data_IF_764620565211
#
_entry.id   IF_764620565211
#
_cell.length_a   1.000
_cell.length_b   1.000
_cell.length_c   1.000
_cell.angle_alpha   90.00
_cell.angle_beta   90.00
_cell.angle_gamma   90.00
#
_symmetry.space_group_name_H-M   'P 1'
#
loop_
_entity.id
_entity.type
_entity.pdbx_description
1 polymer ?
2 polymer ?
3 branched ?
4 branched ?
5 non-polymer ?
6 non-polymer ?
7 water ?
#
# COMPACT_ATOMS: atom_id res chain seq x y z
N UNK A 1 -17.85 2.08 -27.86
CA UNK A 1 -17.03 3.31 -27.78
C UNK A 1 -17.26 4.21 -26.56
N UNK A 2 -16.50 3.96 -25.51
CA UNK A 2 -16.75 4.56 -24.21
C UNK A 2 -15.58 5.43 -23.77
N UNK A 3 -14.39 5.11 -24.26
CA UNK A 3 -13.23 5.89 -23.94
C UNK A 3 -12.81 6.83 -25.07
N UNK A 4 -11.80 7.62 -24.78
CA UNK A 4 -11.12 8.42 -25.77
C UNK A 4 -9.67 8.06 -25.62
N UNK A 5 -9.09 7.43 -26.63
CA UNK A 5 -7.67 7.12 -26.55
C UNK A 5 -6.85 8.33 -27.00
N UNK A 6 -5.58 8.31 -26.60
CA UNK A 6 -4.67 9.40 -26.91
C UNK A 6 -3.30 8.76 -26.91
N UNK A 7 -2.32 9.42 -27.54
CA UNK A 7 -1.00 8.83 -27.52
C UNK A 7 -0.62 8.35 -26.11
N UNK A 8 -0.88 9.14 -25.08
CA UNK A 8 -0.40 8.76 -23.76
C UNK A 8 -1.43 8.59 -22.65
N UNK A 9 -2.67 8.32 -23.02
CA UNK A 9 -3.72 8.36 -22.03
C UNK A 9 -4.97 7.65 -22.49
N UNK A 10 -5.87 7.42 -21.54
CA UNK A 10 -7.18 6.90 -21.81
C UNK A 10 -8.19 7.68 -20.98
N UNK A 11 -8.90 8.59 -21.62
CA UNK A 11 -9.95 9.31 -20.92
C UNK A 11 -11.19 8.45 -20.95
N UNK A 12 -11.65 8.02 -19.76
CA UNK A 12 -12.80 7.17 -19.63
C UNK A 12 -14.10 7.95 -19.83
N UNK A 13 -14.16 8.72 -20.90
CA UNK A 13 -15.37 9.44 -21.25
C UNK A 13 -15.39 9.53 -22.78
N UNK A 14 -16.56 9.60 -23.40
CA UNK A 14 -16.61 9.43 -24.84
C UNK A 14 -16.56 10.73 -25.60
N UNK A 15 -15.60 10.85 -26.50
CA UNK A 15 -15.42 12.09 -27.22
C UNK A 15 -16.38 12.22 -28.39
N UNK A 16 -17.54 11.58 -28.28
CA UNK A 16 -18.55 11.67 -29.34
C UNK A 16 -19.17 13.07 -29.36
N UNK A 17 -19.15 13.75 -28.22
CA UNK A 17 -19.58 15.13 -28.16
C UNK A 17 -18.43 16.07 -28.53
N UNK A 18 -17.24 15.49 -28.66
CA UNK A 18 -16.04 16.22 -29.06
C UNK A 18 -15.54 17.19 -28.01
N UNK A 19 -15.70 16.83 -26.73
CA UNK A 19 -15.34 17.72 -25.63
C UNK A 19 -14.10 17.23 -24.90
N UNK A 20 -13.79 15.94 -25.06
CA UNK A 20 -12.66 15.33 -24.38
C UNK A 20 -11.31 15.95 -24.81
N UNK A 21 -10.54 16.41 -23.84
CA UNK A 21 -9.21 16.93 -24.13
C UNK A 21 -8.20 16.03 -23.46
N UNK A 22 -6.96 16.03 -23.95
CA UNK A 22 -5.88 15.31 -23.28
C UNK A 22 -5.85 15.65 -21.81
N UNK A 23 -5.74 14.65 -20.94
CA UNK A 23 -5.72 14.98 -19.52
C UNK A 23 -4.39 15.64 -19.15
N UNK A 24 -3.51 15.80 -20.13
CA UNK A 24 -2.27 16.52 -19.92
C UNK A 24 -2.35 17.97 -20.41
N UNK A 25 -3.48 18.38 -21.00
CA UNK A 25 -3.58 19.69 -21.63
C UNK A 25 -4.67 20.57 -21.01
N UNK A 26 -5.76 19.97 -20.57
CA UNK A 26 -6.90 20.75 -20.17
C UNK A 26 -7.74 20.00 -19.14
N UNK A 27 -8.48 20.76 -18.33
CA UNK A 27 -9.27 20.21 -17.25
C UNK A 27 -10.31 19.22 -17.75
N UNK A 28 -10.39 18.10 -17.08
CA UNK A 28 -11.33 17.05 -17.43
C UNK A 28 -12.70 17.27 -16.77
N UNK A 29 -13.21 18.48 -16.79
CA UNK A 29 -14.47 18.77 -16.11
C UNK A 29 -15.68 18.13 -16.77
N UNK A 30 -15.49 17.52 -17.94
CA UNK A 30 -16.58 16.90 -18.68
C UNK A 30 -16.74 15.45 -18.29
N UNK A 31 -15.83 14.94 -17.45
CA UNK A 31 -16.00 13.58 -16.99
C UNK A 31 -16.18 13.54 -15.48
N UNK A 32 -16.75 14.61 -14.93
CA UNK A 32 -16.89 14.76 -13.48
C UNK A 32 -16.89 16.24 -13.11
N UNK A 33 -17.86 16.63 -12.30
CA UNK A 33 -18.01 18.02 -11.88
C UNK A 33 -16.73 18.60 -11.30
N UNK A 34 -16.54 19.91 -11.47
CA UNK A 34 -15.44 20.56 -10.77
C UNK A 34 -15.52 20.28 -9.27
N UNK A 35 -16.73 20.21 -8.72
CA UNK A 35 -16.83 19.98 -7.28
C UNK A 35 -16.23 18.64 -6.90
N UNK A 36 -16.57 17.61 -7.65
CA UNK A 36 -16.01 16.29 -7.35
C UNK A 36 -14.49 16.31 -7.44
N UNK A 37 -13.93 17.14 -8.33
CA UNK A 37 -12.49 17.35 -8.31
C UNK A 37 -12.02 17.90 -6.95
N UNK A 38 -12.74 18.89 -6.44
CA UNK A 38 -12.41 19.46 -5.14
C UNK A 38 -12.53 18.42 -4.04
N UNK A 39 -13.59 17.63 -4.08
CA UNK A 39 -13.76 16.56 -3.12
C UNK A 39 -12.54 15.66 -3.23
N UNK A 40 -12.08 15.41 -4.45
CA UNK A 40 -10.87 14.65 -4.64
C UNK A 40 -9.76 15.40 -3.92
N UNK A 41 -9.60 16.67 -4.27
CA UNK A 41 -8.61 17.52 -3.61
C UNK A 41 -8.71 17.39 -2.10
N UNK A 42 -9.94 17.49 -1.60
CA UNK A 42 -10.20 17.36 -0.17
C UNK A 42 -9.61 16.08 0.39
N UNK A 43 -9.93 14.96 -0.25
CA UNK A 43 -9.48 13.68 0.25
C UNK A 43 -7.95 13.59 0.22
N UNK A 44 -7.33 14.14 -0.82
CA UNK A 44 -5.87 14.11 -0.89
C UNK A 44 -5.35 14.92 0.29
N UNK A 45 -6.02 16.04 0.55
CA UNK A 45 -5.64 16.86 1.67
C UNK A 45 -5.71 16.05 2.98
N UNK A 46 -6.81 15.33 3.19
CA UNK A 46 -6.98 14.47 4.37
C UNK A 46 -5.87 13.44 4.51
N UNK A 47 -5.61 12.72 3.43
CA UNK A 47 -4.53 11.74 3.41
C UNK A 47 -3.20 12.39 3.72
N UNK A 48 -2.92 13.58 3.19
CA UNK A 48 -1.68 14.26 3.56
C UNK A 48 -1.66 14.69 5.03
N UNK A 49 -2.70 15.40 5.48
CA UNK A 49 -2.77 15.78 6.89
C UNK A 49 -2.51 14.60 7.81
N UNK A 50 -3.27 13.51 7.66
CA UNK A 50 -3.07 12.34 8.51
C UNK A 50 -1.85 11.51 8.18
N UNK A 51 -1.78 11.04 6.94
CA UNK A 51 -0.62 10.31 6.43
C UNK A 51 0.76 10.85 6.77
N UNK A 52 1.00 12.13 6.49
CA UNK A 52 2.32 12.70 6.75
C UNK A 52 2.72 12.54 8.21
N UNK A 53 2.03 13.24 9.10
CA UNK A 53 2.35 13.08 10.51
C UNK A 53 2.57 11.60 10.93
N UNK A 54 1.54 10.76 10.85
CA UNK A 54 1.65 9.38 11.33
C UNK A 54 2.94 8.75 10.84
N UNK A 55 3.16 8.82 9.55
CA UNK A 55 4.35 8.20 8.97
C UNK A 55 5.65 8.89 9.32
N UNK A 56 5.65 10.21 9.29
CA UNK A 56 6.82 10.96 9.67
C UNK A 56 7.11 10.74 11.15
N UNK A 57 6.10 10.95 11.99
CA UNK A 57 6.26 10.75 13.42
C UNK A 57 6.88 9.39 13.71
N UNK A 58 6.54 8.39 12.90
CA UNK A 58 7.10 7.07 13.08
C UNK A 58 8.63 7.10 12.96
N UNK A 59 9.14 7.59 11.85
CA UNK A 59 10.57 7.73 11.67
C UNK A 59 11.16 8.54 12.81
N UNK A 60 10.52 9.69 13.05
CA UNK A 60 11.03 10.65 13.99
C UNK A 60 11.24 10.00 15.35
N UNK A 61 10.22 9.34 15.83
CA UNK A 61 10.31 8.58 17.04
C UNK A 61 11.48 7.58 17.05
N UNK A 62 11.67 6.86 15.95
CA UNK A 62 12.75 5.86 15.91
C UNK A 62 14.11 6.51 16.05
N UNK A 63 14.23 7.72 15.52
CA UNK A 63 15.49 8.43 15.64
C UNK A 63 15.71 8.82 17.09
N UNK A 64 14.65 8.85 17.89
CA UNK A 64 14.76 9.33 19.26
C UNK A 64 14.51 8.31 20.37
N UNK A 65 14.26 7.06 20.00
CA UNK A 65 14.00 6.02 21.00
C UNK A 65 14.87 4.83 20.71
N UNK A 66 15.95 4.70 21.46
CA UNK A 66 16.88 3.59 21.29
C UNK A 66 16.11 2.29 21.09
N UNK A 67 15.17 2.03 22.00
CA UNK A 67 14.50 0.73 22.04
C UNK A 67 13.79 0.35 20.74
N UNK A 68 13.38 1.37 19.97
CA UNK A 68 12.67 1.12 18.72
C UNK A 68 13.60 0.64 17.62
N UNK A 69 14.88 0.97 17.73
CA UNK A 69 15.80 0.65 16.67
C UNK A 69 16.28 -0.79 16.75
N UNK A 70 15.37 -1.72 17.04
CA UNK A 70 15.69 -3.14 16.94
C UNK A 70 15.53 -3.55 15.48
N UNK A 71 16.12 -4.68 15.09
CA UNK A 71 16.08 -5.03 13.67
C UNK A 71 14.76 -5.67 13.22
N UNK A 72 14.03 -6.20 14.17
CA UNK A 72 12.64 -6.64 13.97
C UNK A 72 11.66 -5.47 13.77
N UNK A 73 12.18 -4.25 13.69
CA UNK A 73 11.34 -3.09 13.46
C UNK A 73 11.65 -2.38 12.16
N UNK A 74 12.79 -2.71 11.56
CA UNK A 74 13.19 -2.12 10.30
C UNK A 74 12.03 -2.16 9.28
N UNK A 75 11.39 -3.31 9.13
CA UNK A 75 10.35 -3.45 8.12
C UNK A 75 9.21 -2.45 8.37
N UNK A 76 8.92 -2.17 9.64
CA UNK A 76 7.94 -1.14 9.97
C UNK A 76 8.45 0.24 9.53
N UNK A 77 9.68 0.60 9.89
CA UNK A 77 10.26 1.84 9.37
C UNK A 77 10.08 1.89 7.86
N UNK A 78 10.57 0.84 7.20
CA UNK A 78 10.44 0.69 5.76
C UNK A 78 9.04 1.05 5.36
N UNK A 79 8.06 0.46 6.04
CA UNK A 79 6.65 0.73 5.77
C UNK A 79 6.35 2.23 5.75
N UNK A 80 6.71 2.91 6.82
CA UNK A 80 6.47 4.35 6.93
C UNK A 80 7.13 5.10 5.78
N UNK A 81 8.38 4.76 5.47
CA UNK A 81 9.06 5.41 4.36
C UNK A 81 8.25 5.24 3.09
N UNK A 82 7.79 4.02 2.85
CA UNK A 82 6.92 3.73 1.72
C UNK A 82 5.65 4.59 1.76
N UNK A 83 4.95 4.60 2.88
CA UNK A 83 3.81 5.51 3.01
C UNK A 83 4.21 6.94 2.65
N UNK A 84 5.45 7.33 2.93
CA UNK A 84 5.85 8.72 2.67
C UNK A 84 6.04 8.97 1.18
N UNK A 85 6.60 7.99 0.47
CA UNK A 85 6.61 8.07 -0.99
C UNK A 85 5.18 8.27 -1.49
N UNK A 86 4.25 7.48 -0.96
CA UNK A 86 2.84 7.63 -1.32
C UNK A 86 2.31 9.03 -1.01
N UNK A 87 2.78 9.63 0.07
CA UNK A 87 2.29 10.96 0.40
C UNK A 87 2.87 11.97 -0.58
N UNK A 88 4.19 12.13 -0.57
CA UNK A 88 4.80 13.17 -1.39
C UNK A 88 4.78 12.88 -2.89
N UNK A 89 4.96 11.62 -3.25
CA UNK A 89 4.87 11.22 -4.65
C UNK A 89 3.46 11.21 -5.17
N UNK A 90 2.53 10.64 -4.40
CA UNK A 90 1.15 10.54 -4.85
C UNK A 90 0.27 11.68 -4.39
N UNK A 91 -0.11 11.66 -3.11
CA UNK A 91 -1.09 12.60 -2.58
C UNK A 91 -0.85 14.06 -2.95
N UNK A 92 0.30 14.61 -2.57
CA UNK A 92 0.55 16.03 -2.78
C UNK A 92 0.34 16.38 -4.24
N UNK A 93 1.05 15.65 -5.11
CA UNK A 93 0.85 15.78 -6.55
C UNK A 93 -0.61 15.86 -6.96
N UNK A 94 -1.37 14.82 -6.61
CA UNK A 94 -2.79 14.79 -6.94
C UNK A 94 -3.48 16.02 -6.42
N UNK A 95 -3.33 16.29 -5.11
CA UNK A 95 -3.93 17.49 -4.53
C UNK A 95 -3.68 18.64 -5.48
N UNK A 96 -2.46 18.71 -6.00
CA UNK A 96 -2.08 19.77 -6.88
C UNK A 96 -2.71 19.67 -8.28
N UNK A 97 -2.66 18.49 -8.86
CA UNK A 97 -3.25 18.29 -10.17
C UNK A 97 -4.76 18.35 -10.10
N UNK A 98 -5.32 17.79 -9.05
CA UNK A 98 -6.78 17.70 -8.93
C UNK A 98 -7.38 19.08 -8.96
N UNK A 99 -6.62 20.04 -8.44
CA UNK A 99 -7.07 21.40 -8.31
C UNK A 99 -6.99 22.19 -9.63
N UNK A 100 -6.27 21.63 -10.60
CA UNK A 100 -6.26 22.15 -11.95
C UNK A 100 -7.36 21.47 -12.77
N UNK A 101 -7.73 20.27 -12.35
CA UNK A 101 -8.75 19.51 -13.05
C UNK A 101 -8.15 18.59 -14.09
N UNK A 102 -6.83 18.45 -14.08
CA UNK A 102 -6.17 17.53 -15.00
C UNK A 102 -4.72 17.36 -14.60
N UNK A 103 -4.02 16.47 -15.29
CA UNK A 103 -2.64 16.18 -14.89
C UNK A 103 -1.68 17.22 -15.48
N UNK A 104 -1.56 18.35 -14.78
CA UNK A 104 -0.77 19.47 -15.27
C UNK A 104 0.70 19.19 -15.49
N UNK A 105 1.19 18.04 -15.06
CA UNK A 105 2.61 17.77 -15.19
C UNK A 105 3.00 17.01 -16.46
N UNK A 106 2.03 16.68 -17.29
CA UNK A 106 2.35 16.00 -18.55
C UNK A 106 2.89 14.60 -18.37
N UNK A 107 3.15 13.91 -19.48
CA UNK A 107 3.63 12.52 -19.61
C UNK A 107 4.76 12.15 -18.65
N UNK A 108 5.87 12.87 -18.72
CA UNK A 108 6.99 12.51 -17.85
C UNK A 108 6.62 12.72 -16.39
N UNK A 109 5.86 13.76 -16.10
CA UNK A 109 5.32 13.95 -14.77
C UNK A 109 4.50 12.73 -14.38
N UNK A 110 3.57 12.37 -15.25
CA UNK A 110 2.81 11.14 -15.09
C UNK A 110 3.75 10.00 -14.68
N UNK A 111 4.79 9.79 -15.48
CA UNK A 111 5.72 8.71 -15.18
C UNK A 111 6.39 8.81 -13.81
N UNK A 112 6.90 9.99 -13.48
CA UNK A 112 7.51 10.19 -12.18
C UNK A 112 6.48 9.86 -11.13
N UNK A 113 5.35 10.54 -11.22
CA UNK A 113 4.34 10.39 -10.22
C UNK A 113 3.96 8.91 -10.14
N UNK A 114 3.52 8.33 -11.25
CA UNK A 114 3.13 6.91 -11.24
C UNK A 114 4.19 6.05 -10.61
N UNK A 115 5.45 6.29 -10.97
CA UNK A 115 6.52 5.45 -10.49
C UNK A 115 6.64 5.54 -8.97
N UNK A 116 6.82 6.75 -8.45
CA UNK A 116 6.94 6.90 -7.00
C UNK A 116 5.68 6.48 -6.26
N UNK A 117 4.54 6.90 -6.78
CA UNK A 117 3.26 6.46 -6.25
C UNK A 117 3.22 4.93 -6.17
N UNK A 118 3.44 4.25 -7.29
CA UNK A 118 3.30 2.80 -7.22
C UNK A 118 4.48 2.18 -6.48
N UNK A 119 5.62 2.85 -6.50
CA UNK A 119 6.79 2.29 -5.86
C UNK A 119 6.49 2.16 -4.39
N UNK A 120 6.04 3.24 -3.78
CA UNK A 120 5.73 3.27 -2.35
C UNK A 120 4.72 2.22 -1.98
N UNK A 121 3.56 2.26 -2.63
CA UNK A 121 2.54 1.26 -2.43
C UNK A 121 3.06 -0.16 -2.49
N UNK A 122 3.86 -0.47 -3.49
CA UNK A 122 4.44 -1.81 -3.59
C UNK A 122 5.37 -2.11 -2.42
N UNK A 123 6.27 -1.18 -2.11
CA UNK A 123 7.14 -1.35 -0.95
C UNK A 123 6.32 -1.62 0.30
N UNK A 124 5.34 -0.76 0.56
CA UNK A 124 4.48 -0.92 1.72
C UNK A 124 3.87 -2.32 1.71
N UNK A 125 3.23 -2.66 0.59
CA UNK A 125 2.63 -3.97 0.42
C UNK A 125 3.59 -5.09 0.78
N UNK A 126 4.71 -5.15 0.07
CA UNK A 126 5.72 -6.16 0.34
C UNK A 126 6.28 -6.14 1.77
N UNK A 127 6.28 -4.98 2.42
CA UNK A 127 6.64 -4.95 3.82
C UNK A 127 5.65 -5.78 4.60
N UNK A 128 4.37 -5.43 4.49
CA UNK A 128 3.34 -6.22 5.15
C UNK A 128 3.57 -7.73 4.98
N UNK A 129 4.03 -8.13 3.80
CA UNK A 129 4.37 -9.52 3.58
C UNK A 129 5.62 -9.89 4.35
N UNK A 130 6.72 -9.19 4.06
CA UNK A 130 7.97 -9.45 4.73
C UNK A 130 7.76 -9.52 6.24
N UNK A 131 7.02 -8.56 6.78
CA UNK A 131 6.71 -8.55 8.21
C UNK A 131 6.08 -9.88 8.62
N UNK A 132 5.03 -10.28 7.92
CA UNK A 132 4.42 -11.59 8.16
C UNK A 132 5.46 -12.69 8.18
N UNK A 133 6.25 -12.80 7.12
CA UNK A 133 7.27 -13.84 7.05
C UNK A 133 8.13 -13.82 8.30
N UNK A 134 8.63 -12.64 8.67
CA UNK A 134 9.50 -12.53 9.84
C UNK A 134 8.83 -13.02 11.11
N UNK A 135 7.64 -12.53 11.40
CA UNK A 135 6.94 -12.98 12.60
C UNK A 135 6.77 -14.49 12.60
N UNK A 136 6.47 -15.03 11.42
CA UNK A 136 6.31 -16.46 11.27
C UNK A 136 7.58 -17.14 11.68
N UNK A 137 8.67 -16.67 11.08
CA UNK A 137 10.00 -17.16 11.40
C UNK A 137 10.31 -17.02 12.88
N UNK A 138 10.21 -15.80 13.39
CA UNK A 138 10.51 -15.54 14.79
C UNK A 138 9.63 -16.32 15.76
N UNK A 139 8.32 -16.31 15.54
CA UNK A 139 7.39 -16.84 16.53
C UNK A 139 7.09 -18.32 16.36
N UNK A 140 6.96 -18.76 15.12
CA UNK A 140 6.63 -20.16 14.85
C UNK A 140 7.89 -21.01 14.74
N UNK A 141 9.06 -20.36 14.87
CA UNK A 141 10.35 -21.06 14.82
C UNK A 141 10.47 -22.20 13.82
N UNK A 142 10.13 -21.95 12.56
CA UNK A 142 10.00 -23.07 11.67
C UNK A 142 11.38 -23.58 11.32
N UNK A 143 12.39 -22.79 11.68
CA UNK A 143 13.75 -23.16 11.36
C UNK A 143 14.54 -23.62 12.57
N UNK A 144 15.23 -24.75 12.41
CA UNK A 144 16.11 -25.28 13.44
C UNK A 144 17.06 -24.18 13.90
N UNK A 145 16.97 -23.80 15.17
CA UNK A 145 17.95 -22.92 15.81
C UNK A 145 18.31 -21.63 15.09
N UNK A 146 17.39 -21.11 14.28
CA UNK A 146 17.64 -19.84 13.60
C UNK A 146 17.34 -18.67 14.54
N UNK A 147 18.10 -17.59 14.41
CA UNK A 147 17.86 -16.40 15.24
C UNK A 147 17.92 -15.13 14.40
N UNK A 148 16.83 -14.39 14.44
CA UNK A 148 16.65 -13.24 13.55
C UNK A 148 17.50 -12.06 14.00
N UNK A 149 18.22 -11.47 13.07
CA UNK A 149 19.10 -10.35 13.40
C UNK A 149 19.16 -9.29 12.32
N UNK A 150 19.97 -8.26 12.58
CA UNK A 150 20.11 -7.09 11.72
C UNK A 150 20.22 -7.46 10.23
N UNK A 151 21.09 -8.41 9.92
CA UNK A 151 21.26 -8.79 8.53
C UNK A 151 19.98 -9.25 7.87
N UNK A 152 19.24 -10.14 8.52
CA UNK A 152 17.97 -10.55 7.97
C UNK A 152 17.12 -9.31 7.75
N UNK A 153 16.74 -8.65 8.83
CA UNK A 153 16.01 -7.39 8.72
C UNK A 153 16.40 -6.58 7.48
N UNK A 154 17.70 -6.40 7.27
CA UNK A 154 18.23 -5.68 6.10
C UNK A 154 17.81 -6.35 4.79
N UNK A 155 18.13 -7.63 4.64
CA UNK A 155 17.69 -8.35 3.46
C UNK A 155 16.20 -8.15 3.32
N UNK A 156 15.46 -8.59 4.33
CA UNK A 156 14.01 -8.40 4.37
C UNK A 156 13.60 -7.10 3.73
N UNK A 157 14.26 -6.01 4.12
CA UNK A 157 13.94 -4.70 3.57
C UNK A 157 14.35 -4.62 2.11
N UNK A 158 15.62 -4.92 1.84
CA UNK A 158 16.12 -4.90 0.47
C UNK A 158 15.15 -5.62 -0.46
N UNK A 159 14.66 -6.78 -0.01
CA UNK A 159 13.75 -7.61 -0.80
C UNK A 159 12.52 -6.81 -1.18
N UNK A 160 11.88 -6.25 -0.16
CA UNK A 160 10.81 -5.30 -0.34
C UNK A 160 11.13 -4.32 -1.47
N UNK A 161 12.28 -3.65 -1.36
CA UNK A 161 12.60 -2.75 -2.39
C UNK A 161 12.69 -3.31 -3.75
N UNK A 162 13.35 -4.45 -3.86
CA UNK A 162 13.42 -5.16 -5.13
C UNK A 162 12.03 -5.47 -5.70
N UNK A 163 11.22 -6.19 -4.93
CA UNK A 163 9.87 -6.53 -5.36
C UNK A 163 9.14 -5.30 -5.88
N UNK A 164 9.27 -4.19 -5.17
CA UNK A 164 8.62 -2.94 -5.59
C UNK A 164 9.13 -2.54 -6.96
N UNK A 165 10.43 -2.29 -7.09
CA UNK A 165 11.00 -2.03 -8.42
C UNK A 165 10.61 -3.04 -9.48
N UNK A 166 10.46 -4.31 -9.06
CA UNK A 166 10.09 -5.40 -9.96
C UNK A 166 8.73 -5.16 -10.59
N UNK A 167 8.07 -4.11 -10.15
CA UNK A 167 6.71 -3.88 -10.58
C UNK A 167 6.51 -2.44 -11.09
N UNK A 168 7.10 -1.47 -10.39
CA UNK A 168 6.96 -0.07 -10.76
C UNK A 168 7.88 0.34 -11.92
N UNK A 169 8.99 -0.38 -12.08
CA UNK A 169 9.99 -0.01 -13.07
C UNK A 169 9.60 -0.43 -14.50
N UNK A 170 9.11 -1.66 -14.67
CA UNK A 170 8.67 -2.13 -15.98
C UNK A 170 7.87 -1.09 -16.79
N UNK A 171 6.81 -0.51 -16.21
CA UNK A 171 6.07 0.51 -16.95
C UNK A 171 7.00 1.56 -17.56
N UNK A 172 7.88 2.12 -16.74
CA UNK A 172 8.83 3.12 -17.20
C UNK A 172 9.52 2.65 -18.45
N UNK A 173 9.66 1.35 -18.61
CA UNK A 173 10.39 0.84 -19.78
C UNK A 173 9.61 -0.10 -20.71
N UNK A 174 8.29 0.07 -20.80
CA UNK A 174 7.54 -0.55 -21.87
C UNK A 174 6.79 -1.83 -21.57
N UNK A 175 6.84 -2.29 -20.33
CA UNK A 175 5.93 -3.36 -19.93
C UNK A 175 4.78 -2.75 -19.10
N UNK A 176 3.59 -2.71 -19.71
CA UNK A 176 2.55 -1.80 -19.28
C UNK A 176 3.08 -0.35 -19.35
N UNK A 177 2.49 0.55 -18.58
CA UNK A 177 2.85 1.97 -18.64
C UNK A 177 2.02 2.78 -17.68
N UNK A 178 2.50 3.98 -17.38
CA UNK A 178 1.75 4.88 -16.49
C UNK A 178 0.91 5.87 -17.28
N UNK A 179 -0.39 5.86 -17.05
CA UNK A 179 -1.25 6.85 -17.65
C UNK A 179 -2.10 7.45 -16.56
N UNK A 180 -2.59 8.69 -16.76
CA UNK A 180 -3.56 9.28 -15.83
C UNK A 180 -4.72 8.30 -15.68
N UNK A 181 -5.00 7.87 -14.45
CA UNK A 181 -6.12 7.00 -14.19
C UNK A 181 -7.34 7.79 -13.69
N UNK A 182 -8.43 7.09 -13.46
CA UNK A 182 -9.61 7.70 -12.84
C UNK A 182 -10.01 9.03 -13.44
N UNK A 183 -10.05 10.07 -12.59
CA UNK A 183 -10.46 11.38 -13.06
C UNK A 183 -9.30 12.11 -13.72
N UNK A 184 -8.27 11.35 -14.11
CA UNK A 184 -7.12 11.90 -14.83
C UNK A 184 -6.25 12.83 -14.00
N UNK A 185 -6.28 12.69 -12.68
CA UNK A 185 -5.46 13.58 -11.89
C UNK A 185 -4.26 12.88 -11.30
N UNK A 186 -4.39 11.60 -10.99
CA UNK A 186 -3.22 10.84 -10.58
C UNK A 186 -2.84 9.86 -11.69
N UNK A 187 -1.59 9.41 -11.66
CA UNK A 187 -1.13 8.46 -12.64
C UNK A 187 -0.96 7.07 -12.03
N UNK A 188 -1.30 6.04 -12.81
CA UNK A 188 -1.30 4.66 -12.32
C UNK A 188 -0.83 3.65 -13.35
N UNK A 189 -0.76 2.39 -12.96
CA UNK A 189 -0.38 1.34 -13.90
C UNK A 189 -1.56 1.08 -14.81
N UNK A 190 -1.31 1.06 -16.13
CA UNK A 190 -2.41 0.83 -17.05
C UNK A 190 -2.82 -0.63 -17.03
N UNK A 191 -3.90 -0.92 -16.32
CA UNK A 191 -4.36 -2.29 -16.16
C UNK A 191 -5.68 -2.60 -16.83
N UNK A 192 -6.16 -1.69 -17.68
CA UNK A 192 -7.55 -1.69 -18.13
C UNK A 192 -7.67 -1.37 -19.61
N UNK A 193 -6.60 -0.82 -20.17
CA UNK A 193 -6.50 -0.70 -21.62
C UNK A 193 -5.67 -1.84 -22.15
N UNK A 194 -6.21 -2.59 -23.12
CA UNK A 194 -5.47 -3.69 -23.71
C UNK A 194 -4.35 -3.15 -24.62
N UNK A 195 -3.96 -1.90 -24.40
CA UNK A 195 -2.80 -1.28 -25.05
C UNK A 195 -1.62 -2.24 -25.20
N UNK A 196 -1.30 -2.61 -26.44
CA UNK A 196 -0.44 -3.77 -26.69
C UNK A 196 1.06 -3.55 -26.92
N UNK A 197 1.44 -2.39 -27.44
CA UNK A 197 2.86 -2.06 -27.53
C UNK A 197 3.56 -2.19 -26.19
N UNK A 198 2.78 -2.32 -25.12
CA UNK A 198 3.34 -2.41 -23.78
C UNK A 198 3.00 -3.73 -23.10
N UNK A 199 1.93 -4.37 -23.57
CA UNK A 199 1.57 -5.71 -23.12
C UNK A 199 0.90 -5.67 -21.79
N UNK A 200 0.13 -4.63 -21.56
CA UNK A 200 -0.65 -4.55 -20.35
C UNK A 200 -1.28 -5.90 -19.95
N UNK A 201 -1.89 -6.57 -20.91
CA UNK A 201 -2.59 -7.81 -20.61
C UNK A 201 -1.74 -8.77 -19.78
N UNK A 202 -0.54 -9.10 -20.27
CA UNK A 202 0.33 -10.01 -19.55
C UNK A 202 0.75 -9.40 -18.22
N UNK A 203 1.33 -8.21 -18.27
CA UNK A 203 1.80 -7.51 -17.07
C UNK A 203 0.80 -7.57 -15.93
N UNK A 204 -0.45 -7.26 -16.24
CA UNK A 204 -1.53 -7.34 -15.24
C UNK A 204 -1.64 -8.75 -14.63
N UNK A 205 -1.46 -9.77 -15.45
CA UNK A 205 -1.45 -11.12 -14.93
C UNK A 205 -0.25 -11.23 -14.00
N UNK A 206 0.89 -10.74 -14.46
CA UNK A 206 2.08 -10.82 -13.66
C UNK A 206 1.81 -10.12 -12.34
N UNK A 207 1.24 -8.93 -12.42
CA UNK A 207 0.85 -8.19 -11.24
C UNK A 207 -0.09 -9.01 -10.37
N UNK A 208 -1.17 -9.49 -10.98
CA UNK A 208 -2.17 -10.22 -10.23
C UNK A 208 -1.62 -11.45 -9.53
N UNK A 209 -0.84 -12.25 -10.24
CA UNK A 209 -0.23 -13.45 -9.65
C UNK A 209 0.89 -13.13 -8.66
N UNK A 210 1.91 -12.40 -9.13
CA UNK A 210 3.12 -12.15 -8.33
C UNK A 210 2.94 -11.12 -7.21
N UNK A 211 2.18 -10.06 -7.47
CA UNK A 211 2.06 -8.98 -6.49
C UNK A 211 0.73 -8.92 -5.77
N UNK A 212 -0.11 -9.93 -5.98
CA UNK A 212 -1.33 -10.04 -5.17
C UNK A 212 -1.59 -11.46 -4.63
N UNK A 213 -1.46 -12.48 -5.47
CA UNK A 213 -1.68 -13.86 -5.02
C UNK A 213 -0.51 -14.38 -4.17
N UNK A 214 0.72 -14.12 -4.61
CA UNK A 214 1.87 -14.51 -3.79
C UNK A 214 1.71 -13.88 -2.41
N UNK A 215 1.71 -12.54 -2.35
CA UNK A 215 1.56 -11.84 -1.09
C UNK A 215 0.42 -12.44 -0.26
N UNK A 216 -0.76 -12.53 -0.86
CA UNK A 216 -1.93 -13.05 -0.15
C UNK A 216 -1.67 -14.44 0.42
N UNK A 217 -1.20 -15.37 -0.41
CA UNK A 217 -0.88 -16.72 0.06
C UNK A 217 0.19 -16.70 1.18
N UNK A 218 1.25 -15.93 0.99
CA UNK A 218 2.31 -15.84 1.99
C UNK A 218 1.80 -15.24 3.30
N UNK A 219 1.21 -14.06 3.23
CA UNK A 219 0.58 -13.45 4.42
C UNK A 219 -0.45 -14.35 5.08
N UNK A 220 -1.20 -15.11 4.29
CA UNK A 220 -2.21 -15.98 4.88
C UNK A 220 -1.59 -17.17 5.58
N UNK A 221 -0.64 -17.81 4.91
CA UNK A 221 0.03 -18.96 5.49
C UNK A 221 0.73 -18.53 6.75
N UNK A 222 1.57 -17.49 6.65
CA UNK A 222 2.33 -17.00 7.79
C UNK A 222 1.51 -16.71 9.04
N UNK A 223 0.51 -15.86 8.90
CA UNK A 223 -0.33 -15.53 10.05
C UNK A 223 -1.19 -16.71 10.47
N UNK A 224 -1.52 -17.58 9.51
CA UNK A 224 -2.21 -18.81 9.83
C UNK A 224 -1.37 -19.61 10.81
N UNK A 225 -0.12 -19.84 10.42
CA UNK A 225 0.82 -20.57 11.25
C UNK A 225 0.98 -19.91 12.61
N UNK A 226 1.04 -18.58 12.60
CA UNK A 226 1.23 -17.83 13.84
C UNK A 226 0.05 -18.02 14.75
N UNK A 227 -1.16 -17.87 14.20
CA UNK A 227 -2.34 -17.91 15.03
C UNK A 227 -2.55 -19.33 15.48
N UNK A 228 -1.96 -20.26 14.75
CA UNK A 228 -1.96 -21.65 15.18
C UNK A 228 -0.92 -21.84 16.28
N UNK A 229 0.32 -21.42 16.02
CA UNK A 229 1.37 -21.49 17.01
C UNK A 229 0.98 -20.91 18.36
N UNK A 230 0.24 -19.81 18.34
CA UNK A 230 -0.16 -19.16 19.58
C UNK A 230 -1.37 -19.82 20.23
N UNK A 231 -2.37 -20.13 19.41
CA UNK A 231 -3.52 -20.88 19.91
C UNK A 231 -3.05 -22.13 20.63
N UNK A 232 -2.13 -22.84 20.00
CA UNK A 232 -1.60 -24.09 20.53
C UNK A 232 -0.84 -23.87 21.83
N UNK A 233 0.08 -22.92 21.82
CA UNK A 233 0.87 -22.58 23.01
C UNK A 233 -0.02 -22.29 24.21
N UNK A 234 -1.15 -21.63 23.98
CA UNK A 234 -2.08 -21.32 25.06
C UNK A 234 -2.79 -22.57 25.58
N UNK A 235 -3.27 -23.42 24.67
CA UNK A 235 -3.91 -24.68 25.08
C UNK A 235 -2.98 -25.49 25.95
N UNK A 236 -1.69 -25.27 25.78
CA UNK A 236 -0.66 -25.99 26.54
C UNK A 236 -0.21 -25.21 27.77
N UNK A 237 -0.77 -24.01 27.93
CA UNK A 237 -0.43 -23.13 29.05
C UNK A 237 -1.67 -22.51 29.64
N UNK A 238 -2.73 -23.28 29.83
CA UNK A 238 -3.98 -22.68 30.25
C UNK A 238 -3.90 -22.08 31.65
N UNK A 239 -2.80 -22.38 32.35
CA UNK A 239 -2.57 -21.86 33.68
C UNK A 239 -2.12 -20.40 33.62
N UNK A 240 -1.57 -19.99 32.48
CA UNK A 240 -0.95 -18.67 32.37
C UNK A 240 -1.84 -17.64 31.70
N UNK A 241 -2.56 -16.86 32.51
CA UNK A 241 -3.49 -15.84 32.00
C UNK A 241 -2.91 -15.01 30.84
N UNK A 242 -1.64 -14.65 30.94
CA UNK A 242 -1.02 -13.82 29.90
C UNK A 242 -1.02 -14.55 28.58
N UNK A 243 -0.41 -15.73 28.55
CA UNK A 243 -0.41 -16.54 27.33
C UNK A 243 -1.82 -16.62 26.73
N UNK A 244 -2.82 -16.79 27.59
CA UNK A 244 -4.21 -16.75 27.16
C UNK A 244 -4.50 -15.44 26.42
N UNK A 245 -4.39 -14.33 27.14
CA UNK A 245 -4.52 -13.00 26.56
C UNK A 245 -3.75 -12.87 25.26
N UNK A 246 -2.45 -13.15 25.30
CA UNK A 246 -1.61 -13.03 24.11
C UNK A 246 -2.26 -13.73 22.91
N UNK A 247 -2.70 -14.96 23.13
CA UNK A 247 -3.35 -15.69 22.06
C UNK A 247 -4.52 -14.85 21.56
N UNK A 248 -5.43 -14.56 22.48
CA UNK A 248 -6.59 -13.72 22.16
C UNK A 248 -6.17 -12.45 21.41
N UNK A 249 -5.19 -11.72 21.93
CA UNK A 249 -4.76 -10.48 21.28
C UNK A 249 -4.10 -10.69 19.91
N UNK A 250 -3.25 -11.69 19.79
CA UNK A 250 -2.62 -11.96 18.51
C UNK A 250 -3.66 -12.33 17.45
N UNK A 251 -4.64 -13.15 17.82
CA UNK A 251 -5.68 -13.52 16.87
C UNK A 251 -6.34 -12.25 16.37
N UNK A 252 -6.86 -11.46 17.30
CA UNK A 252 -7.49 -10.18 16.98
C UNK A 252 -6.62 -9.34 16.03
N UNK A 253 -5.34 -9.19 16.37
CA UNK A 253 -4.42 -8.47 15.49
C UNK A 253 -4.30 -9.05 14.08
N UNK A 254 -4.16 -10.36 14.00
CA UNK A 254 -4.10 -11.03 12.70
C UNK A 254 -5.39 -10.76 11.89
N UNK A 255 -6.55 -10.96 12.51
CA UNK A 255 -7.79 -10.72 11.79
C UNK A 255 -7.78 -9.29 11.26
N UNK A 256 -7.40 -8.35 12.11
CA UNK A 256 -7.29 -6.96 11.67
C UNK A 256 -6.36 -6.83 10.48
N UNK A 257 -5.10 -7.25 10.64
CA UNK A 257 -4.08 -7.09 9.60
C UNK A 257 -4.48 -7.67 8.26
N UNK A 258 -5.04 -8.88 8.29
CA UNK A 258 -5.50 -9.58 7.12
C UNK A 258 -6.68 -8.84 6.48
N UNK A 259 -7.77 -8.72 7.22
CA UNK A 259 -8.90 -7.92 6.75
C UNK A 259 -8.45 -6.56 6.19
N UNK A 260 -7.41 -6.00 6.79
CA UNK A 260 -6.90 -4.72 6.36
C UNK A 260 -6.15 -4.84 5.04
N UNK A 261 -5.33 -5.88 4.94
CA UNK A 261 -4.59 -6.15 3.71
C UNK A 261 -5.53 -6.37 2.54
N UNK A 262 -6.66 -7.01 2.83
CA UNK A 262 -7.66 -7.28 1.82
C UNK A 262 -8.34 -5.98 1.41
N UNK A 263 -8.84 -5.25 2.40
CA UNK A 263 -9.50 -3.98 2.13
C UNK A 263 -8.63 -3.11 1.23
N UNK A 264 -7.33 -3.25 1.34
CA UNK A 264 -6.43 -2.41 0.60
C UNK A 264 -6.18 -2.85 -0.84
N UNK A 265 -6.00 -4.15 -1.06
CA UNK A 265 -5.68 -4.62 -2.40
C UNK A 265 -6.76 -5.43 -3.12
N UNK A 266 -7.76 -5.92 -2.39
CA UNK A 266 -8.81 -6.69 -3.05
C UNK A 266 -9.49 -5.89 -4.18
N UNK A 267 -9.98 -4.69 -3.85
CA UNK A 267 -10.51 -3.73 -4.79
C UNK A 267 -9.71 -3.64 -6.07
N UNK A 268 -8.46 -3.21 -5.99
CA UNK A 268 -7.63 -3.20 -7.19
C UNK A 268 -7.65 -4.52 -7.96
N UNK A 269 -7.24 -5.59 -7.28
CA UNK A 269 -7.27 -6.92 -7.87
C UNK A 269 -8.64 -7.24 -8.45
N UNK A 270 -9.66 -7.25 -7.60
CA UNK A 270 -11.03 -7.53 -8.02
C UNK A 270 -11.42 -6.77 -9.28
N UNK A 271 -11.26 -5.45 -9.26
CA UNK A 271 -11.50 -4.63 -10.44
C UNK A 271 -10.64 -5.04 -11.66
N UNK A 272 -9.32 -5.05 -11.50
CA UNK A 272 -8.44 -5.56 -12.56
C UNK A 272 -8.98 -6.86 -13.15
N UNK A 273 -9.23 -7.85 -12.30
CA UNK A 273 -9.68 -9.16 -12.73
C UNK A 273 -10.98 -9.08 -13.52
N UNK A 274 -11.90 -8.24 -13.04
CA UNK A 274 -13.17 -8.05 -13.71
C UNK A 274 -12.92 -7.49 -15.10
N UNK A 275 -12.35 -6.29 -15.16
CA UNK A 275 -11.97 -5.63 -16.42
C UNK A 275 -11.23 -6.58 -17.37
N UNK A 276 -10.45 -7.50 -16.81
CA UNK A 276 -9.69 -8.44 -17.61
C UNK A 276 -10.59 -9.58 -18.11
N UNK A 277 -11.85 -9.58 -17.68
CA UNK A 277 -12.79 -10.63 -18.05
C UNK A 277 -14.02 -10.09 -18.76
N UNK A 278 -14.25 -8.78 -18.61
CA UNK A 278 -15.43 -8.15 -19.19
C UNK A 278 -14.90 -7.04 -20.09
N UNK A 279 -14.76 -7.38 -21.36
CA UNK A 279 -14.10 -6.49 -22.32
C UNK A 279 -15.00 -5.43 -22.94
N UNK A 280 -14.37 -4.36 -23.41
CA UNK A 280 -15.10 -3.28 -24.05
C UNK A 280 -16.08 -2.62 -23.10
N UNK A 281 -16.42 -3.32 -22.02
CA UNK A 281 -17.29 -2.78 -20.97
C UNK A 281 -16.64 -1.55 -20.36
N UNK A 282 -17.31 -0.42 -20.39
CA UNK A 282 -16.71 0.82 -19.95
C UNK A 282 -16.80 0.94 -18.44
N UNK A 283 -15.80 1.59 -17.86
CA UNK A 283 -15.83 1.88 -16.46
C UNK A 283 -15.63 3.37 -16.28
N UNK A 284 -16.55 4.00 -15.56
CA UNK A 284 -16.46 5.44 -15.28
C UNK A 284 -15.17 5.96 -14.67
N UNK A 285 -14.92 7.26 -14.80
CA UNK A 285 -13.71 7.79 -14.21
C UNK A 285 -13.71 7.69 -12.71
N UNK A 286 -14.90 7.76 -12.11
CA UNK A 286 -15.02 7.68 -10.65
C UNK A 286 -14.88 6.23 -10.15
N UNK A 287 -15.66 5.32 -10.74
CA UNK A 287 -15.49 3.91 -10.42
C UNK A 287 -14.03 3.46 -10.46
N UNK A 288 -13.24 4.06 -11.34
CA UNK A 288 -11.83 3.72 -11.44
C UNK A 288 -11.05 4.28 -10.27
N UNK A 289 -11.68 5.15 -9.49
CA UNK A 289 -11.01 5.70 -8.32
C UNK A 289 -11.33 4.90 -7.04
N UNK A 290 -12.52 4.30 -6.97
CA UNK A 290 -12.86 3.49 -5.80
C UNK A 290 -11.69 2.63 -5.32
N UNK A 291 -11.09 1.84 -6.23
CA UNK A 291 -9.95 0.98 -5.89
C UNK A 291 -8.76 1.80 -5.39
N UNK A 292 -8.42 2.86 -6.13
CA UNK A 292 -7.36 3.76 -5.71
C UNK A 292 -7.63 4.32 -4.33
N UNK A 293 -8.91 4.63 -4.06
CA UNK A 293 -9.31 5.22 -2.79
C UNK A 293 -8.92 4.32 -1.63
N UNK A 294 -9.28 3.04 -1.74
CA UNK A 294 -8.94 2.08 -0.72
C UNK A 294 -7.43 1.89 -0.59
N UNK A 295 -6.72 1.85 -1.70
CA UNK A 295 -5.29 1.60 -1.61
C UNK A 295 -4.55 2.79 -1.02
N UNK A 296 -4.77 3.97 -1.57
CA UNK A 296 -4.03 5.15 -1.12
C UNK A 296 -4.25 5.39 0.36
N UNK A 297 -5.51 5.28 0.80
CA UNK A 297 -5.82 5.61 2.17
C UNK A 297 -5.16 4.63 3.15
N UNK A 298 -4.71 3.50 2.63
CA UNK A 298 -3.97 2.55 3.46
C UNK A 298 -2.79 3.23 4.11
N UNK A 299 -2.16 4.20 3.41
CA UNK A 299 -1.01 4.94 3.94
C UNK A 299 -1.31 5.56 5.29
N UNK A 300 -2.58 5.59 5.66
CA UNK A 300 -2.94 6.05 6.98
C UNK A 300 -3.22 4.87 7.91
N UNK A 301 -4.03 3.92 7.47
CA UNK A 301 -4.45 2.86 8.37
C UNK A 301 -3.39 1.79 8.62
N UNK A 302 -2.50 1.58 7.66
CA UNK A 302 -1.37 0.67 7.88
C UNK A 302 -0.54 1.15 9.05
N UNK A 303 -0.08 2.42 9.01
CA UNK A 303 0.63 2.96 10.19
C UNK A 303 -0.25 2.91 11.46
N UNK A 304 -1.57 3.09 11.33
CA UNK A 304 -2.41 2.94 12.50
C UNK A 304 -2.36 1.49 13.01
N UNK A 305 -2.47 0.55 12.09
CA UNK A 305 -2.43 -0.86 12.44
C UNK A 305 -1.03 -1.36 12.82
N UNK A 306 -0.05 -1.19 11.94
CA UNK A 306 1.30 -1.75 12.19
C UNK A 306 2.17 -0.92 13.12
N UNK A 307 1.91 0.38 13.21
CA UNK A 307 2.68 1.23 14.11
C UNK A 307 1.94 1.64 15.38
N UNK A 308 0.81 2.32 15.20
CA UNK A 308 0.16 2.89 16.36
C UNK A 308 -0.38 1.86 17.33
N UNK A 309 -0.66 0.66 16.85
CA UNK A 309 -1.15 -0.35 17.77
C UNK A 309 -0.03 -1.21 18.30
N UNK A 310 1.08 -1.27 17.58
CA UNK A 310 2.30 -1.81 18.12
C UNK A 310 2.66 -1.07 19.41
N UNK A 311 2.69 -1.81 20.52
CA UNK A 311 2.75 -1.17 21.82
C UNK A 311 3.92 -0.20 22.01
N UNK A 312 5.13 -0.59 21.61
CA UNK A 312 6.29 0.29 21.79
C UNK A 312 6.14 1.59 21.01
N UNK A 313 6.07 1.47 19.69
CA UNK A 313 5.98 2.67 18.90
C UNK A 313 5.00 3.62 19.57
N UNK A 314 3.85 3.09 19.98
CA UNK A 314 2.80 3.92 20.59
C UNK A 314 3.30 4.67 21.80
N UNK A 315 3.83 3.94 22.77
CA UNK A 315 4.39 4.56 23.96
C UNK A 315 5.42 5.64 23.60
N UNK A 316 6.25 5.33 22.61
CA UNK A 316 7.20 6.32 22.19
C UNK A 316 6.52 7.57 21.63
N UNK A 317 5.58 7.38 20.72
CA UNK A 317 4.86 8.52 20.14
C UNK A 317 4.26 9.35 21.26
N UNK A 318 3.54 8.70 22.15
CA UNK A 318 2.89 9.39 23.23
C UNK A 318 3.92 10.23 23.96
N UNK A 319 5.02 9.59 24.33
CA UNK A 319 6.07 10.28 25.06
C UNK A 319 6.53 11.52 24.29
N UNK A 320 6.88 11.32 23.03
CA UNK A 320 7.37 12.40 22.21
C UNK A 320 6.34 13.51 22.09
N UNK A 321 5.14 13.16 21.67
CA UNK A 321 4.05 14.13 21.52
C UNK A 321 3.71 14.89 22.79
N UNK A 322 3.94 14.28 23.95
CA UNK A 322 3.66 14.96 25.20
C UNK A 322 4.89 15.47 25.88
N UNK A 323 5.91 15.76 25.07
CA UNK A 323 7.12 16.40 25.55
C UNK A 323 7.71 15.53 26.65
N UNK A 324 7.20 15.69 27.88
CA UNK A 324 7.62 14.86 29.02
C UNK A 324 7.16 13.49 28.56
N UNK A 325 6.47 12.78 29.45
CA UNK A 325 6.22 11.35 29.26
C UNK A 325 4.71 11.15 29.16
N UNK A 326 4.21 10.18 29.92
CA UNK A 326 2.80 9.81 29.89
C UNK A 326 1.95 10.59 30.90
N UNK B 1 5.99 -17.94 24.43
CA UNK B 1 6.36 -17.13 23.23
C UNK B 1 6.02 -15.68 23.44
N UNK B 2 5.47 -15.38 24.62
CA UNK B 2 5.16 -14.01 24.99
C UNK B 2 6.32 -13.07 24.68
N UNK B 3 7.54 -13.58 24.88
CA UNK B 3 8.77 -12.82 24.66
C UNK B 3 8.85 -12.46 23.18
N UNK B 4 8.91 -13.47 22.34
CA UNK B 4 8.88 -13.23 20.89
C UNK B 4 7.67 -12.44 20.37
N UNK B 5 6.53 -12.56 21.02
CA UNK B 5 5.39 -11.76 20.62
C UNK B 5 5.66 -10.29 20.94
N UNK B 6 6.13 -10.02 22.16
CA UNK B 6 6.48 -8.65 22.51
C UNK B 6 7.60 -8.08 21.67
N UNK B 7 8.45 -8.95 21.13
CA UNK B 7 9.49 -8.56 20.18
C UNK B 7 8.95 -8.18 18.81
N UNK B 8 7.81 -8.73 18.45
CA UNK B 8 7.24 -8.49 17.13
C UNK B 8 6.17 -7.41 17.12
N UNK B 9 5.97 -6.77 18.27
CA UNK B 9 4.96 -5.73 18.39
C UNK B 9 3.56 -6.32 18.52
N UNK B 10 3.47 -7.63 18.35
CA UNK B 10 2.18 -8.34 18.39
C UNK B 10 1.53 -8.43 19.77
N UNK B 11 2.34 -8.61 20.81
CA UNK B 11 1.83 -8.58 22.16
C UNK B 11 2.60 -7.57 23.01
#
# INVERSE_FOLDING_TARGET
MNGTEGPNFYVPFSNKTGVVRSPFEAPQYYLAEPWQFSMLAAYMFLLIMLGFPINFLTLYVTVQHKKLRTPLNYILLNLAVADLFMVFGGFTTTLYTSLHGYFVFGPTGCNLEGFFATLGGEIALWSLVVLAIERYVVVCKPMSNFRFGENHAIMGVAFTWVMALACAAPPLVGWSRYIPEGMQCSCGIDYYTPHEETNNESFVIYMFVVHFIIPLIVIFFCYGQLVFTVKEAAAQQQESATTQKAEKEVTRMVIIMVIAFLICWLPYAGVAFYIFTHQGSDFGPIFMTIPAFFAKTSAVYNPVIYIMMNKQFRNCMVTTLCCGKNPLGDDEASTTVSKTETSQVAPA
ILENLKDCGLF
#
